data_IF_513580059796
#
_entry.id   IF_513580059796
#
_cell.length_a   1.000
_cell.length_b   1.000
_cell.length_c   1.000
_cell.angle_alpha   90.00
_cell.angle_beta   90.00
_cell.angle_gamma   90.00
#
_symmetry.space_group_name_H-M   'P 1'
#
loop_
_entity.id
_entity.type
_entity.pdbx_description
1 polymer ?
#
# COMPACT_ATOMS: atom_id res chain seq x y z
N UNK A 1 8.32 2.60 -26.58
CA UNK A 1 6.95 2.30 -25.30
C UNK A 1 7.35 4.03 -24.76
N UNK A 2 6.39 4.84 -24.76
CA UNK A 2 7.02 5.86 -24.32
C UNK A 2 6.99 5.79 -22.99
N UNK A 3 8.04 6.23 -21.62
CA UNK A 3 8.27 7.05 -20.49
C UNK A 3 6.45 6.54 -20.15
N UNK A 4 6.27 5.95 -18.82
CA UNK A 4 4.78 6.00 -18.17
C UNK A 4 5.06 7.29 -17.47
N UNK A 5 3.70 7.57 -16.52
CA UNK A 5 3.26 9.01 -16.29
C UNK A 5 4.80 9.07 -15.23
N UNK A 6 4.44 10.29 -15.63
CA UNK A 6 5.71 11.52 -14.49
C UNK A 6 5.01 10.95 -13.40
N UNK A 7 6.00 11.05 -12.45
CA UNK A 7 5.46 10.51 -10.81
C UNK A 7 5.58 11.81 -10.08
N UNK A 8 5.53 13.13 -10.94
CA UNK A 8 4.81 14.76 -10.63
C UNK A 8 3.54 15.10 -11.34
N UNK A 9 3.37 14.26 -13.02
CA UNK A 9 2.01 14.20 -12.82
C UNK A 9 0.58 14.86 -12.28
N UNK A 10 -0.38 15.58 -12.48
CA UNK A 10 -1.48 15.55 -11.66
C UNK A 10 -2.98 14.34 -12.26
N UNK A 11 -2.92 14.31 -11.19
CA UNK A 11 -3.84 13.31 -11.28
C UNK A 11 -4.73 13.11 -12.88
N UNK A 12 -4.93 11.84 -12.95
CA UNK A 12 -4.92 11.63 -14.96
C UNK A 12 -6.62 12.13 -14.84
N UNK A 13 -7.17 11.94 -16.07
CA UNK A 13 -8.81 12.21 -16.49
C UNK A 13 -9.22 10.83 -16.28
N UNK A 14 -10.45 10.98 -16.31
CA UNK A 14 -10.66 9.51 -15.76
C UNK A 14 -11.67 9.28 -17.64
N UNK A 15 -12.29 7.98 -17.74
CA UNK A 15 -12.91 7.60 -19.26
C UNK A 15 -13.52 6.64 -18.68
N UNK A 16 -14.90 6.57 -19.20
CA UNK A 16 -15.31 5.34 -19.49
C UNK A 16 -15.02 4.40 -20.29
N UNK A 17 -14.43 3.19 -19.35
CA UNK A 17 -13.90 2.04 -20.21
C UNK A 17 -14.33 1.21 -21.71
N UNK A 18 -15.61 1.57 -22.16
CA UNK A 18 -16.05 0.96 -23.38
C UNK A 18 -15.17 2.26 -24.37
N UNK A 19 -15.16 3.67 -23.50
CA UNK A 19 -14.74 4.63 -24.99
C UNK A 19 -12.88 4.42 -25.15
N UNK A 20 -12.29 3.02 -24.05
CA UNK A 20 -10.84 3.31 -24.39
C UNK A 20 -10.28 1.99 -25.09
N UNK A 21 -9.74 2.99 -26.11
CA UNK A 21 -8.85 1.63 -26.96
C UNK A 21 -7.81 0.89 -26.78
N UNK A 22 -8.21 -0.20 -25.67
CA UNK A 22 -7.29 -1.50 -24.90
C UNK A 22 -6.81 -2.75 -25.84
N UNK A 23 -7.56 -2.35 -27.13
CA UNK A 23 -7.13 -4.00 -28.04
C UNK A 23 -6.22 -4.53 -27.86
N UNK A 24 -4.71 -3.62 -28.37
CA UNK A 24 -3.62 -3.91 -28.49
C UNK A 24 -3.03 -3.50 -27.08
N UNK A 25 -3.10 -2.81 -26.09
CA UNK A 25 -2.31 -2.18 -25.00
C UNK A 25 -3.23 -2.71 -23.79
N UNK A 26 -1.53 -2.90 -23.35
CA UNK A 26 -1.70 -3.25 -21.60
C UNK A 26 -2.09 -1.92 -20.93
N UNK A 27 -3.23 -2.10 -20.11
CA UNK A 27 -3.90 -1.26 -19.02
C UNK A 27 -2.87 0.02 -18.66
N UNK A 28 -1.80 -0.40 -18.38
CA UNK A 28 -0.88 0.36 -17.96
C UNK A 28 0.22 1.48 -18.92
N UNK A 29 -0.05 0.84 -20.00
CA UNK A 29 0.73 1.25 -21.18
C UNK A 29 -0.61 2.30 -21.73
N UNK A 30 -1.74 2.03 -21.79
CA UNK A 30 -3.19 3.08 -21.97
C UNK A 30 -2.97 3.98 -21.13
N UNK A 31 -2.92 4.02 -20.09
CA UNK A 31 -2.59 5.35 -19.05
C UNK A 31 -1.79 6.13 -19.08
N UNK A 32 -0.21 5.74 -19.54
CA UNK A 32 0.72 6.17 -20.03
C UNK A 32 0.85 7.05 -21.26
N UNK A 33 -0.13 6.77 -21.93
CA UNK A 33 0.31 6.72 -23.86
C UNK A 33 -1.16 8.26 -23.53
N UNK A 34 -2.46 8.17 -22.98
CA UNK A 34 -3.16 8.38 -22.74
C UNK A 34 -3.15 9.62 -21.71
N UNK A 35 -2.84 9.55 -20.75
CA UNK A 35 -3.11 10.39 -19.16
C UNK A 35 -4.53 10.17 -19.03
N UNK A 36 -4.93 9.12 -18.66
CA UNK A 36 -6.62 8.38 -18.93
C UNK A 36 -6.53 7.21 -18.14
N UNK A 37 -7.48 7.34 -17.34
CA UNK A 37 -7.75 6.26 -16.43
C UNK A 37 -9.11 5.24 -16.87
N UNK A 38 -9.42 4.23 -17.58
CA UNK A 38 -10.61 3.57 -17.93
C UNK A 38 -11.32 3.18 -16.81
N UNK A 39 -12.09 3.42 -16.40
CA UNK A 39 -12.98 3.16 -15.44
C UNK A 39 -14.44 2.63 -15.95
N UNK A 40 -14.69 1.34 -15.73
CA UNK A 40 -16.06 0.96 -15.56
C UNK A 40 -16.77 0.85 -14.36
N UNK A 41 -18.12 0.55 -14.34
CA UNK A 41 -19.35 0.73 -13.40
C UNK A 41 -19.28 0.03 -12.77
N UNK A 42 -18.09 -0.57 -12.16
CA UNK A 42 -18.36 -1.49 -10.82
C UNK A 42 -17.40 -1.12 -9.58
N UNK A 43 -17.75 -1.48 -8.65
CA UNK A 43 -16.71 -1.24 -6.88
C UNK A 43 -15.56 -1.47 -6.90
N UNK A 44 -15.02 -2.22 -7.79
CA UNK A 44 -13.25 -2.17 -7.83
C UNK A 44 -12.30 -1.07 -8.63
N UNK A 45 -13.54 -0.82 -9.75
CA UNK A 45 -12.91 0.62 -10.77
C UNK A 45 -13.62 1.84 -9.84
N UNK A 46 -14.24 1.81 -8.83
CA UNK A 46 -14.40 3.04 -8.31
C UNK A 46 -13.85 3.32 -7.62
N UNK A 47 -13.24 2.30 -6.79
CA UNK A 47 -12.03 2.43 -5.69
C UNK A 47 -10.57 2.66 -6.07
N UNK A 48 -10.42 1.71 -7.22
CA UNK A 48 -9.10 2.10 -7.82
C UNK A 48 -9.17 3.70 -8.17
N UNK A 49 -10.52 4.68 -8.61
CA UNK A 49 -10.98 6.08 -9.19
C UNK A 49 -10.03 6.97 -7.97
N UNK A 50 -10.72 6.65 -6.96
CA UNK A 50 -10.85 7.16 -5.60
C UNK A 50 -9.03 7.21 -5.35
N UNK A 51 -8.78 5.81 -5.34
CA UNK A 51 -7.52 5.98 -5.15
C UNK A 51 -6.30 6.41 -5.92
N UNK A 52 -6.55 7.22 -7.25
CA UNK A 52 -6.05 7.69 -8.37
C UNK A 52 -5.91 9.47 -7.68
N UNK A 53 -7.18 9.56 -6.98
CA UNK A 53 -7.09 10.84 -6.72
C UNK A 53 -6.55 11.27 -5.35
N UNK A 54 -6.25 10.29 -4.46
CA UNK A 54 -6.00 10.35 -3.39
C UNK A 54 -3.97 10.22 -3.07
N UNK A 55 -3.86 9.12 -4.13
CA UNK A 55 -2.63 9.13 -4.08
C UNK A 55 -2.09 8.55 -5.37
N UNK A 56 -2.16 9.92 -6.05
CA UNK A 56 -1.86 10.54 -7.91
C UNK A 56 -0.17 10.50 -7.96
N UNK A 57 0.72 10.47 -7.02
CA UNK A 57 1.84 10.30 -7.13
C UNK A 57 2.89 9.36 -7.15
N UNK A 58 1.95 8.32 -6.41
CA UNK A 58 2.05 7.12 -6.20
C UNK A 58 1.71 6.27 -7.39
N UNK A 59 0.45 6.42 -7.88
CA UNK A 59 -0.26 5.65 -8.85
C UNK A 59 0.68 5.85 -10.01
N UNK A 60 1.14 7.26 -10.24
CA UNK A 60 1.58 7.50 -11.36
C UNK A 60 3.21 6.88 -11.06
N UNK A 61 3.86 6.33 -10.19
CA UNK A 61 5.17 5.68 -9.93
C UNK A 61 5.17 4.26 -10.19
N UNK A 62 4.16 3.81 -9.74
CA UNK A 62 3.87 2.55 -10.19
C UNK A 62 3.29 2.33 -11.79
N UNK A 63 2.70 3.07 -12.57
CA UNK A 63 2.70 2.93 -13.55
C UNK A 63 3.71 2.94 -14.86
N UNK A 64 4.34 3.93 -14.02
CA UNK A 64 5.70 4.21 -14.55
C UNK A 64 6.66 2.99 -13.96
N UNK A 65 7.24 2.32 -13.30
CA UNK A 65 7.58 1.08 -12.98
C UNK A 65 7.01 -0.07 -13.73
N UNK A 66 6.07 -0.39 -13.77
CA UNK A 66 4.89 -1.47 -14.62
C UNK A 66 5.61 -0.92 -16.14
N UNK A 67 5.22 0.28 -16.92
CA UNK A 67 5.93 0.36 -18.39
C UNK A 67 7.49 0.54 -18.37
N UNK A 68 8.46 0.64 -17.65
CA UNK A 68 9.58 0.39 -17.54
C UNK A 68 9.93 -1.18 -17.67
N UNK A 69 9.23 -1.95 -16.80
CA UNK A 69 9.30 -3.40 -16.82
C UNK A 69 8.78 -4.01 -17.91
N UNK A 70 7.64 -3.37 -18.51
CA UNK A 70 7.93 -3.91 -19.87
C UNK A 70 8.64 -3.36 -20.70
N UNK A 71 8.77 -2.29 -21.27
CA UNK A 71 10.14 -1.47 -22.32
C UNK A 71 11.38 -2.70 -22.02
N UNK A 72 11.80 -3.18 -20.97
CA UNK A 72 13.25 -4.17 -20.35
C UNK A 72 12.71 -6.09 -20.66
N UNK A 73 11.43 -5.95 -19.96
CA UNK A 73 11.56 -7.71 -19.96
C UNK A 73 10.17 -8.23 -21.01
N UNK A 74 9.36 -6.64 -21.65
CA UNK A 74 8.57 -7.26 -22.39
C UNK A 74 7.50 -7.66 -21.41
N UNK A 75 5.85 -7.33 -22.39
CA UNK A 75 4.41 -7.76 -21.44
C UNK A 75 4.49 -9.08 -20.74
N UNK A 76 4.92 -10.36 -21.75
CA UNK A 76 4.97 -11.67 -20.91
C UNK A 76 6.42 -12.74 -21.23
N UNK A 77 6.49 -13.29 -20.03
CA UNK A 77 5.57 -13.23 -18.68
C UNK A 77 5.90 -12.10 -17.85
N UNK A 78 4.60 -11.98 -16.98
CA UNK A 78 5.10 -10.60 -16.01
C UNK A 78 6.33 -11.06 -15.07
N UNK A 79 7.57 -9.89 -15.26
CA UNK A 79 8.02 -10.22 -13.74
C UNK A 79 8.28 -10.46 -12.47
N UNK A 80 8.83 -10.91 -11.50
CA UNK A 80 8.65 -10.49 -10.29
C UNK A 80 8.12 -9.24 -9.88
N UNK A 81 8.81 -8.23 -10.43
CA UNK A 81 8.75 -7.21 -9.63
C UNK A 81 7.31 -6.36 -10.08
N UNK A 82 7.11 -6.66 -11.44
CA UNK A 82 5.28 -6.69 -11.71
C UNK A 82 4.54 -7.15 -11.00
N UNK A 83 4.68 -8.65 -9.96
CA UNK A 83 3.64 -9.09 -9.62
C UNK A 83 3.44 -8.54 -8.27
N UNK A 84 4.70 -8.13 -7.65
CA UNK A 84 4.87 -7.44 -6.15
C UNK A 84 3.97 -6.05 -6.08
N UNK A 85 4.51 -4.97 -7.46
CA UNK A 85 3.29 -3.75 -7.80
C UNK A 85 2.31 -4.30 -7.86
N UNK A 86 1.74 -4.90 -8.93
CA UNK A 86 0.22 -5.41 -8.84
C UNK A 86 -0.37 -5.84 -7.36
N UNK A 87 0.39 -6.32 -6.84
CA UNK A 87 -0.17 -7.48 -5.32
C UNK A 87 -0.15 -5.71 -4.52
N UNK A 88 0.50 -4.96 -4.63
CA UNK A 88 0.14 -3.60 -3.21
C UNK A 88 -0.56 -2.83 -3.87
N UNK A 89 -0.76 -2.26 -5.60
CA UNK A 89 -1.81 -1.83 -6.02
C UNK A 89 -2.86 -1.98 -5.58
N UNK A 90 -3.50 -3.55 -5.54
CA UNK A 90 -4.69 -4.01 -5.15
C UNK A 90 -5.13 -4.36 -3.50
N UNK A 91 -3.65 -4.62 -2.85
CA UNK A 91 -3.71 -5.34 -1.47
C UNK A 91 -2.60 -4.25 -0.65
N UNK A 92 -2.49 -3.11 -1.11
CA UNK A 92 -1.67 -2.35 -0.34
C UNK A 92 -2.23 -1.46 1.31
N UNK A 93 -1.72 -1.73 2.56
CA UNK A 93 -1.52 -1.08 3.98
C UNK A 93 -0.82 -0.33 3.41
N UNK A 94 -0.61 0.89 3.89
CA UNK A 94 0.21 2.09 4.12
C UNK A 94 0.08 2.30 5.71
N UNK A 95 1.02 2.47 6.48
CA UNK A 95 1.47 2.50 8.00
C UNK A 95 2.66 3.57 8.01
N UNK A 96 1.75 4.58 8.26
CA UNK A 96 2.32 6.29 8.28
C UNK A 96 2.94 5.82 10.41
N UNK A 97 4.26 6.38 10.10
CA UNK A 97 5.19 6.82 11.54
C UNK A 97 5.34 7.76 11.80
N UNK A 98 5.54 9.16 12.70
CA UNK A 98 5.54 10.31 12.78
C UNK A 98 7.06 10.05 13.47
N UNK A 99 8.20 11.13 12.71
CA UNK A 99 9.18 11.22 13.03
C UNK A 99 9.87 10.76 14.19
N UNK A 100 9.14 11.45 15.27
CA UNK A 100 9.61 11.98 17.01
C UNK A 100 8.92 10.23 17.65
N UNK A 101 8.02 9.30 16.75
CA UNK A 101 7.59 7.82 17.27
C UNK A 101 8.25 6.92 16.79
N UNK A 102 9.82 7.35 15.57
CA UNK A 102 10.50 6.18 14.89
C UNK A 102 10.94 5.20 15.81
N UNK A 103 11.54 5.11 17.47
CA UNK A 103 11.31 4.18 18.15
C UNK A 103 10.62 3.39 18.82
N UNK A 104 9.46 3.65 19.31
CA UNK A 104 8.50 2.97 19.15
C UNK A 104 7.62 2.28 18.05
N UNK A 105 7.49 3.29 16.89
CA UNK A 105 7.40 2.93 15.70
C UNK A 105 8.25 1.71 15.18
N UNK A 106 9.53 1.66 15.01
CA UNK A 106 9.79 0.45 14.74
C UNK A 106 10.13 -0.95 15.17
N UNK A 107 10.39 -0.65 17.10
CA UNK A 107 9.44 -2.13 17.80
C UNK A 107 8.04 -2.61 17.43
N UNK A 108 7.20 -1.50 17.43
CA UNK A 108 5.54 -2.15 16.43
C UNK A 108 5.52 -2.79 15.49
N UNK A 109 6.47 -2.15 14.07
CA UNK A 109 6.30 -2.87 12.99
C UNK A 109 7.58 -3.88 12.89
N UNK A 110 8.56 -4.03 13.84
CA UNK A 110 9.11 -4.94 14.23
C UNK A 110 8.41 -6.47 14.37
N UNK A 111 7.54 -6.11 15.53
CA UNK A 111 6.35 -7.12 15.80
C UNK A 111 5.29 -7.47 15.23
N UNK A 112 4.78 -6.61 14.32
CA UNK A 112 3.82 -7.10 13.24
C UNK A 112 4.84 -7.62 12.13
N UNK A 113 5.75 -7.24 11.67
CA UNK A 113 6.56 -8.11 11.04
C UNK A 113 7.12 -9.75 11.05
N UNK A 114 7.28 -9.95 12.28
CA UNK A 114 7.37 -11.12 13.67
C UNK A 114 6.16 -11.50 13.90
N UNK A 115 4.95 -11.36 13.31
CA UNK A 115 3.37 -11.66 13.50
C UNK A 115 3.00 -11.75 14.78
N UNK A 116 3.81 -10.94 15.96
CA UNK A 116 3.45 -11.17 17.39
C UNK A 116 2.40 -10.45 17.40
N UNK A 117 0.94 -11.09 16.65
CA UNK A 117 -0.54 -10.31 16.73
C UNK A 117 -0.97 -9.86 17.98
N UNK A 118 -1.08 -10.61 19.42
CA UNK A 118 -1.48 -10.31 20.21
C UNK A 118 -0.39 -9.27 20.99
N UNK A 119 0.53 -9.06 20.52
CA UNK A 119 1.67 -7.72 21.27
C UNK A 119 1.30 -6.47 20.72
N UNK A 120 0.82 -6.92 19.54
CA UNK A 120 0.91 -5.79 18.28
C UNK A 120 -0.22 -5.05 17.93
N UNK A 121 -1.34 -6.04 18.07
CA UNK A 121 -2.57 -5.67 17.67
C UNK A 121 -3.42 -5.45 19.18
N UNK A 122 -3.15 -6.33 20.22
CA UNK A 122 -4.03 -6.11 20.94
C UNK A 122 -3.42 -5.53 22.22
N UNK A 123 -2.22 -6.18 22.96
CA UNK A 123 -1.73 -5.70 23.95
C UNK A 123 -1.50 -3.76 23.50
N UNK A 124 -0.95 -3.97 22.56
CA UNK A 124 -0.76 -2.26 22.34
C UNK A 124 -1.28 -1.47 21.61
N UNK A 125 -2.83 -1.95 21.31
CA UNK A 125 -4.02 -1.57 20.62
C UNK A 125 -3.96 -0.03 20.60
N UNK A 126 -3.79 0.79 21.28
CA UNK A 126 -3.71 2.34 21.81
C UNK A 126 -3.05 2.73 21.01
N UNK A 127 -1.61 2.41 20.67
CA UNK A 127 -0.75 2.36 19.70
C UNK A 127 -0.94 3.18 18.13
N UNK A 128 -2.25 2.10 18.03
CA UNK A 128 -2.84 2.96 16.43
C UNK A 128 -3.80 3.99 16.70
N UNK A 129 -3.59 5.00 15.70
CA UNK A 129 -3.59 5.99 15.75
C UNK A 129 -2.44 7.15 16.55
N UNK A 130 -1.66 6.51 17.33
CA UNK A 130 -1.03 7.40 18.62
C UNK A 130 0.52 7.35 17.55
N UNK A 131 0.49 5.92 17.63
CA UNK A 131 2.03 6.10 16.24
C UNK A 131 2.06 5.15 15.27
N UNK A 132 0.86 4.31 14.90
CA UNK A 132 0.88 3.62 13.95
C UNK A 132 -0.16 4.38 13.40
N UNK A 133 -0.26 5.25 12.41
CA UNK A 133 -1.81 5.47 11.15
C UNK A 133 -1.39 4.44 10.23
N UNK A 134 -2.76 3.76 10.17
CA UNK A 134 -2.73 2.68 8.74
C UNK A 134 -3.52 3.55 7.95
N UNK A 135 -3.61 3.30 6.55
CA UNK A 135 -4.06 3.72 5.08
C UNK A 135 -4.36 2.89 4.15
N UNK A 136 -5.24 2.43 3.73
CA UNK A 136 -5.56 1.55 2.39
C UNK A 136 -5.34 1.56 1.35
N UNK A 137 -4.42 1.94 0.94
CA UNK A 137 -4.07 2.03 -0.65
C UNK A 137 -4.56 0.98 -1.94
N UNK A 138 -4.77 -0.18 -0.91
CA UNK A 138 -4.97 -1.00 -2.21
C UNK A 138 -6.87 -0.90 -2.21
N UNK A 139 -7.00 -0.59 -3.90
CA UNK A 139 -8.37 -0.56 -3.81
C UNK A 139 -8.87 -1.61 -4.06
N UNK A 140 -8.67 -3.03 -4.06
CA UNK A 140 -9.09 -4.07 -3.83
C UNK A 140 -9.84 -4.43 -2.44
N UNK A 141 -9.10 -3.70 -1.77
CA UNK A 141 -9.15 -4.08 -0.34
C UNK A 141 -10.39 -2.88 -0.11
N UNK A 142 -10.88 -2.02 -0.46
CA UNK A 142 -12.09 -1.66 -0.29
C UNK A 142 -13.24 -2.46 -0.46
N UNK A 143 -13.19 -3.13 -2.15
CA UNK A 143 -14.18 -3.82 -2.39
C UNK A 143 -14.29 -5.11 -1.49
N UNK A 144 -13.07 -5.37 -0.86
CA UNK A 144 -13.40 -6.99 -0.01
C UNK A 144 -14.43 -6.62 1.31
N UNK A 145 -14.00 -5.04 1.41
CA UNK A 145 -14.63 -4.80 2.65
C UNK A 145 -16.29 -4.82 2.63
N UNK A 146 -16.61 -4.63 1.65
CA UNK A 146 -18.19 -4.40 1.46
C UNK A 146 -18.74 -5.69 1.91
N UNK A 147 -18.12 -6.64 2.00
CA UNK A 147 -18.72 -8.62 2.70
C UNK A 147 -17.22 -8.54 3.51
N UNK A 148 -17.26 -8.20 4.30
CA UNK A 148 -15.72 -8.84 4.84
C UNK A 148 -15.50 -9.90 5.80
N UNK A 149 -14.34 -10.75 5.53
CA UNK A 149 -14.69 -12.13 5.92
C UNK A 149 -13.34 -12.84 7.09
N UNK A 150 -13.20 -13.25 7.81
CA UNK A 150 -12.20 -14.11 8.17
C UNK A 150 -11.27 -14.90 7.66
N UNK A 151 -9.71 -14.10 7.38
CA UNK A 151 -9.08 -14.78 6.29
C UNK A 151 -8.18 -13.24 5.33
N UNK A 152 -9.02 -12.06 5.63
CA UNK A 152 -8.37 -10.94 4.82
C UNK A 152 -7.54 -10.49 5.44
N UNK A 153 -6.85 -10.16 4.44
CA UNK A 153 -5.05 -9.67 4.87
C UNK A 153 -4.57 -8.71 4.17
N UNK A 154 -4.02 -7.70 4.93
CA UNK A 154 -3.38 -6.56 3.14
C UNK A 154 -1.79 -7.07 3.51
N UNK A 155 -0.81 -6.45 2.46
CA UNK A 155 0.78 -6.10 2.15
C UNK A 155 0.95 -4.31 2.49
N UNK A 156 1.63 -5.10 3.71
CA UNK A 156 1.87 -3.95 4.57
C UNK A 156 3.26 -2.95 3.85
N UNK A 157 3.27 -1.60 3.68
CA UNK A 157 4.99 -0.94 3.33
C UNK A 157 4.99 0.40 4.59
N UNK A 158 6.00 0.68 5.38
CA UNK A 158 5.80 1.70 6.39
C UNK A 158 6.34 3.17 5.99
N UNK A 159 5.86 4.36 6.02
CA UNK A 159 6.49 5.24 5.92
C UNK A 159 6.88 6.05 6.63
N UNK A 160 7.73 7.29 7.02
CA UNK A 160 7.75 8.24 7.69
C UNK A 160 7.20 9.42 7.24
N UNK A 161 6.37 10.04 7.85
CA UNK A 161 5.46 11.36 8.31
C UNK A 161 5.92 12.41 8.87
N UNK A 162 5.82 13.98 9.20
CA UNK A 162 6.22 14.82 9.97
C UNK A 162 5.36 14.35 11.39
N UNK A 163 6.11 15.13 12.18
CA UNK A 163 5.74 14.75 13.71
C UNK A 163 4.19 15.55 13.94
N UNK A 164 3.87 15.97 13.16
CA UNK A 164 2.63 16.82 13.58
C UNK A 164 1.39 16.10 12.62
N UNK A 165 1.62 15.16 11.72
CA UNK A 165 0.63 14.49 10.75
C UNK A 165 -0.86 14.03 11.67
N UNK A 166 -0.53 13.46 13.00
CA UNK A 166 -2.06 12.75 13.45
C UNK A 166 -3.36 14.37 13.50
N UNK A 167 -2.67 15.41 13.58
CA UNK A 167 -2.98 16.41 14.11
C UNK A 167 -3.51 17.74 12.91
N UNK A 168 -3.03 17.35 11.11
CA UNK A 168 -3.40 17.73 10.38
C UNK A 168 -4.53 17.18 10.15
N UNK A 169 -5.31 18.21 8.81
CA UNK A 169 -6.61 17.60 8.00
C UNK A 169 -6.16 16.50 7.22
N UNK A 170 -7.32 15.89 6.61
CA UNK A 170 -7.10 14.79 6.17
C UNK A 170 -7.00 14.56 4.95
N UNK A 171 -7.11 15.11 4.28
CA UNK A 171 -6.43 16.23 3.03
C UNK A 171 -5.00 15.96 2.82
N UNK A 172 -4.85 17.06 3.62
CA UNK A 172 -3.05 17.22 3.88
C UNK A 172 -2.20 16.16 4.37
N UNK A 173 -2.98 14.98 5.24
CA UNK A 173 -2.74 13.89 5.36
C UNK A 173 -2.28 13.10 4.24
N UNK A 174 -3.37 13.11 3.63
CA UNK A 174 -3.09 12.38 1.83
C UNK A 174 -2.02 12.57 1.17
N UNK A 175 -1.78 13.90 1.15
CA UNK A 175 -0.56 14.66 -0.03
C UNK A 175 0.61 14.24 1.34
N UNK A 176 0.76 14.22 1.79
CA UNK A 176 1.60 13.75 2.88
C UNK A 176 2.40 12.11 2.57
N UNK A 177 1.15 11.52 2.53
CA UNK A 177 1.37 9.96 2.40
C UNK A 177 2.08 9.78 0.90
N UNK A 178 1.35 10.17 0.13
CA UNK A 178 1.46 10.07 -1.04
C UNK A 178 3.00 10.28 -1.61
N UNK A 179 3.24 11.18 -1.10
CA UNK A 179 4.76 11.70 -1.17
C UNK A 179 5.94 10.97 -0.33
N UNK A 180 5.56 10.78 0.50
CA UNK A 180 6.16 9.45 1.66
C UNK A 180 6.21 8.43 0.75
N UNK A 181 5.10 7.57 0.22
CA UNK A 181 4.96 6.59 -0.14
C UNK A 181 5.80 6.16 -1.28
N UNK A 182 5.92 7.19 -2.52
CA UNK A 182 6.45 7.29 -3.78
C UNK A 182 7.96 7.00 -3.52
N UNK A 183 8.61 8.14 -2.57
CA UNK A 183 9.70 8.35 -2.22
C UNK A 183 10.24 6.93 -1.59
N UNK A 184 9.40 6.14 -0.71
CA UNK A 184 9.40 4.90 -0.08
C UNK A 184 9.75 3.56 -1.23
N UNK A 185 8.65 3.42 -1.93
CA UNK A 185 9.02 2.91 -3.12
C UNK A 185 9.96 2.96 -4.17
N UNK A 186 10.42 3.91 -4.25
CA UNK A 186 11.67 4.53 -4.85
C UNK A 186 12.60 4.15 -4.18
N UNK A 187 12.95 4.30 -3.20
CA UNK A 187 14.35 4.07 -2.10
C UNK A 187 14.47 2.26 -1.98
N UNK A 188 12.92 1.79 -2.28
CA UNK A 188 12.75 0.32 -2.02
C UNK A 188 13.35 0.00 -3.74
N UNK A 189 13.57 0.63 -4.35
CA UNK A 189 13.96 -0.43 -6.23
C UNK A 189 12.38 -0.49 -6.69
N UNK A 190 11.23 -0.16 -6.10
CA UNK A 190 9.91 -0.52 -6.75
C UNK A 190 9.55 -2.13 -6.22
N UNK A 191 9.97 -2.03 -4.75
CA UNK A 191 10.11 -3.50 -4.36
C UNK A 191 10.55 -4.52 -4.81
N UNK A 192 11.85 -4.11 -5.33
CA UNK A 192 12.21 -5.54 -6.16
C UNK A 192 12.52 -6.92 -5.47
N UNK A 193 12.94 -6.32 -3.91
CA UNK A 193 13.16 -7.36 -3.12
C UNK A 193 11.63 -8.36 -2.70
N UNK A 194 11.89 -9.54 -2.59
CA UNK A 194 10.98 -10.65 -1.81
C UNK A 194 10.38 -10.33 -0.45
N UNK A 195 11.00 -9.40 0.28
CA UNK A 195 11.37 -9.33 1.88
C UNK A 195 10.40 -8.37 2.20
N UNK A 196 10.11 -7.28 1.01
CA UNK A 196 9.95 -6.31 1.64
C UNK A 196 7.80 -6.15 2.18
N UNK A 197 7.09 -6.78 1.49
CA UNK A 197 6.14 -6.87 1.83
C UNK A 197 5.25 -7.64 2.78
N UNK A 198 4.91 -7.73 3.88
CA UNK A 198 4.41 -8.73 4.98
C UNK A 198 2.94 -8.92 4.87
N UNK A 199 2.56 -9.51 5.47
CA UNK A 199 0.72 -9.49 5.54
C UNK A 199 0.45 -9.21 6.69
N UNK A 200 -0.72 -8.43 7.05
CA UNK A 200 -1.30 -8.36 7.90
C UNK A 200 -2.65 -8.54 7.92
N UNK A 201 -3.15 -8.99 8.80
CA UNK A 201 -4.72 -9.67 9.21
C UNK A 201 -5.78 -8.08 9.36
N UNK A 202 -6.24 -7.65 8.12
CA UNK A 202 -6.85 -6.45 8.01
C UNK A 202 -7.98 -5.91 9.14
N UNK A 203 -8.71 -7.22 9.31
CA UNK A 203 -9.44 -7.04 10.18
C UNK A 203 -9.53 -6.72 11.71
N UNK A 204 -7.81 -7.29 11.49
CA UNK A 204 -7.08 -7.39 13.21
C UNK A 204 -6.92 -5.99 13.63
N UNK A 205 -6.89 -5.04 12.19
CA UNK A 205 -6.63 -3.54 12.68
C UNK A 205 -7.19 -3.50 13.89
N UNK A 206 -6.67 -2.60 15.16
CA UNK A 206 -7.69 -1.84 15.78
C UNK A 206 -8.84 -0.76 15.27
N UNK A 207 -9.84 -1.00 15.73
CA UNK A 207 -11.24 -0.28 15.27
C UNK A 207 -11.73 -0.31 14.28
N UNK A 208 -10.70 -1.13 13.10
CA UNK A 208 -11.29 -1.67 11.84
C UNK A 208 -12.53 -2.49 11.73
N UNK A 209 -12.70 -3.41 12.80
CA UNK A 209 -13.86 -4.50 13.11
C UNK A 209 -14.38 -4.65 14.02
N UNK A 210 -15.61 -5.02 14.03
CA UNK A 210 -16.60 -4.89 15.65
C UNK A 210 -16.05 -5.96 16.46
N UNK A 211 -15.82 -7.19 15.92
CA UNK A 211 -15.15 -8.43 16.55
C UNK A 211 -13.83 -8.28 16.76
N UNK A 212 -13.35 -7.72 18.20
CA UNK A 212 -11.54 -7.69 18.19
C UNK A 212 -11.24 -7.93 19.80
N UNK A 213 -12.56 -8.94 20.38
CA UNK A 213 -12.25 -9.56 21.70
C UNK A 213 -10.82 -10.32 21.68
N UNK A 214 -10.24 -10.55 22.57
CA UNK A 214 -9.22 -11.61 23.27
C UNK A 214 -9.38 -12.74 22.54
N UNK A 215 -10.25 -13.24 22.00
CA UNK A 215 -10.89 -14.68 21.37
C UNK A 215 -10.47 -14.47 19.89
N UNK A 216 -11.13 -13.32 19.58
CA UNK A 216 -10.63 -13.25 17.98
C UNK A 216 -9.33 -13.12 17.38
N UNK A 217 -8.46 -12.21 18.63
CA UNK A 217 -7.21 -12.98 18.15
C UNK A 217 -6.38 -13.48 18.34
N UNK A 218 -7.46 -14.76 19.38
CA UNK A 218 -6.57 -16.01 19.82
C UNK A 218 -6.63 -17.31 18.47
N UNK A 219 -7.43 -16.55 17.45
CA UNK A 219 -7.89 -17.70 16.21
C UNK A 219 -6.52 -17.62 14.95
N UNK A 220 -6.07 -18.61 15.15
CA UNK A 220 -4.96 -19.06 15.04
C UNK A 220 -4.89 -19.52 13.10
N UNK A 221 -6.11 -19.30 12.77
CA UNK A 221 -6.22 -19.68 11.30
C UNK A 221 -6.47 -18.19 11.01
N UNK A 222 -6.89 -17.10 11.40
CA UNK A 222 -6.52 -16.08 10.67
C UNK A 222 -5.30 -15.32 11.77
N UNK A 223 -4.67 -15.80 12.66
CA UNK A 223 -3.39 -14.69 13.09
C UNK A 223 -2.70 -15.57 13.28
N UNK A 224 -2.02 -16.20 12.01
CA UNK A 224 -1.05 -17.62 11.88
C UNK A 224 0.07 -16.59 12.60
N UNK A 225 0.62 -18.16 12.86
CA UNK A 225 2.41 -17.51 13.10
C UNK A 225 3.46 -17.25 12.14
N UNK A 226 4.59 -16.78 12.58
CA UNK A 226 5.23 -16.70 11.13
C UNK A 226 5.74 -17.73 11.29
N UNK A 227 6.20 -18.09 9.58
CA UNK A 227 6.93 -19.82 9.26
C UNK A 227 8.23 -19.66 9.88
N UNK A 228 8.78 -20.67 10.78
CA UNK A 228 10.29 -20.60 10.75
C UNK A 228 11.53 -20.18 10.25
N UNK A 229 10.70 -20.39 8.66
CA UNK A 229 12.33 -20.16 8.04
C UNK A 229 11.15 -19.10 7.06
N UNK A 230 10.97 -17.99 7.62
CA UNK A 230 10.48 -16.92 6.99
C UNK A 230 11.60 -16.00 7.13
N UNK A 231 11.55 -15.14 5.78
CA UNK A 231 12.94 -14.15 5.72
C UNK A 231 12.56 -12.81 6.68
N UNK A 232 13.45 -12.42 7.65
CA UNK A 232 13.53 -10.63 8.13
C UNK A 232 13.07 -9.82 6.72
N UNK A 233 12.35 -9.16 7.10
CA UNK A 233 11.79 -7.61 6.50
C UNK A 233 12.98 -7.10 5.92
N UNK A 234 12.77 -6.21 4.72
CA UNK A 234 13.87 -5.39 4.23
C UNK A 234 13.67 -4.04 4.42
N UNK A 235 12.01 -3.36 5.20
CA UNK A 235 11.74 -2.64 4.84
C UNK A 235 12.11 -2.05 6.57
N UNK A 236 12.47 -2.62 7.03
CA UNK A 236 12.44 -2.15 8.40
C UNK A 236 14.06 -1.75 8.65
N UNK A 237 14.80 -1.35 9.56
CA UNK A 237 14.10 0.01 10.47
C UNK A 237 14.06 1.25 9.50
N UNK A 238 12.78 1.89 10.33
CA UNK A 238 12.56 3.30 8.97
C UNK A 238 13.94 4.26 9.69
N UNK A 239 13.99 5.18 9.01
CA UNK A 239 14.95 6.31 9.56
C UNK A 239 14.43 7.47 9.12
N UNK A 240 14.95 8.43 10.30
CA UNK A 240 14.73 9.88 10.39
C UNK A 240 14.93 10.33 8.48
N UNK A 241 16.16 9.90 8.19
CA UNK A 241 16.80 10.27 6.11
C UNK A 241 15.10 9.93 5.73
N UNK A 242 14.27 8.82 5.73
CA UNK A 242 13.19 8.74 5.34
C UNK A 242 12.25 9.66 4.92
N UNK A 243 12.26 10.88 6.44
CA UNK A 243 11.45 12.10 6.04
C UNK A 243 12.02 13.22 5.25
N UNK A 244 13.42 13.29 5.10
CA UNK A 244 13.66 14.39 4.07
C UNK A 244 13.06 14.04 2.93
N UNK A 245 12.51 13.22 1.91
CA UNK A 245 12.12 12.74 0.81
C UNK A 245 10.39 13.43 0.57
N UNK A 246 9.99 13.55 2.03
CA UNK A 246 8.21 14.20 2.32
C UNK A 246 8.44 15.52 1.99
#
# INVERSE_FOLDING_TARGET
MKPGLSPDCCCPSFLADELADLSDRYYEVFIAEEKQVPTRHNWHDTFNALMWMLFGRTKSLLNYLHCQQIADYGVHPRTAKRNRLTHFDECGLVIAVPANKLCEGNELLNQLALHQWQNVLLANRGEWGTTLFPFIFGHALYEMLLTPFIGLTAKWLAVVVPDNFATMDIRVQYEVLDKALAARLTALDGLAAKTVLKPVPLLGIPDWYNAQSPEFYADKSYFRPLAPTAPATTQLPLQASDLKTV
#
